data_IF_996409249134
#
_entry.id   IF_996409249134
#
_cell.length_a   1.000
_cell.length_b   1.000
_cell.length_c   1.000
_cell.angle_alpha   90.00
_cell.angle_beta   90.00
_cell.angle_gamma   90.00
#
_symmetry.space_group_name_H-M   'P 1'
#
loop_
_entity.id
_entity.type
_entity.pdbx_description
1 polymer ?
#
# COMPACT_ATOMS: atom_id res chain seq x y z
N UNK A 1 5.19 20.26 -2.56
CA UNK A 1 3.50 19.22 -2.92
C UNK A 1 3.95 18.01 -2.20
N UNK A 2 3.01 17.92 -1.19
CA UNK A 2 3.23 16.08 -1.36
C UNK A 2 2.73 15.26 -2.28
N UNK A 3 3.44 14.28 -2.93
CA UNK A 3 3.11 13.49 -4.10
C UNK A 3 1.68 13.02 -3.83
N UNK A 4 1.05 12.81 -4.78
CA UNK A 4 -0.12 12.53 -4.44
C UNK A 4 0.30 11.34 -4.54
N UNK A 5 -0.28 10.25 -3.10
CA UNK A 5 0.01 8.86 -3.00
C UNK A 5 -1.45 8.32 -2.84
N UNK A 6 -0.92 6.86 -2.97
CA UNK A 6 -1.88 5.91 -3.15
C UNK A 6 -2.55 4.87 -2.31
N UNK A 7 -3.76 5.03 -1.82
CA UNK A 7 -4.46 3.87 -0.72
C UNK A 7 -4.17 2.25 -0.66
N UNK A 8 -2.96 1.40 -0.83
CA UNK A 8 -3.87 0.11 -1.55
C UNK A 8 -4.19 -0.23 -0.49
N UNK A 9 -5.74 -1.31 -0.68
CA UNK A 9 -6.21 -1.85 -0.35
C UNK A 9 -6.31 -3.18 -1.06
N UNK A 10 -7.23 -4.33 0.19
CA UNK A 10 -7.25 -6.02 -0.42
C UNK A 10 -8.33 -5.80 -1.06
N UNK A 11 -8.60 -6.54 -2.09
CA UNK A 11 -9.90 -7.00 -2.67
C UNK A 11 -10.61 -7.60 -1.34
N UNK A 12 -12.38 -7.44 -1.76
CA UNK A 12 -12.87 -8.04 -0.74
C UNK A 12 -13.05 -9.64 -0.77
N UNK A 13 -13.06 -10.28 -1.46
CA UNK A 13 -12.73 -11.23 -2.36
C UNK A 13 -11.33 -12.11 -2.19
N UNK A 14 -10.57 -11.05 -1.68
CA UNK A 14 -9.36 -12.22 -1.55
C UNK A 14 -9.34 -13.29 -0.42
N UNK A 15 -9.32 -14.34 -0.18
CA UNK A 15 -9.70 -15.57 0.31
C UNK A 15 -8.70 -15.37 2.31
N UNK A 16 -9.65 -15.48 3.05
CA UNK A 16 -8.81 -15.44 4.44
C UNK A 16 -8.35 -14.10 4.81
N UNK A 17 -8.54 -12.81 4.04
CA UNK A 17 -8.42 -11.43 4.45
C UNK A 17 -9.91 -10.89 4.86
N UNK A 18 -10.24 -11.13 6.40
CA UNK A 18 -11.18 -10.33 6.60
C UNK A 18 -10.50 -9.74 7.90
N UNK A 19 -10.67 -7.88 7.48
CA UNK A 19 -10.03 -6.72 9.20
C UNK A 19 -11.56 -6.56 9.78
N UNK A 20 -11.90 -6.82 10.77
CA UNK A 20 -13.43 -6.03 11.59
C UNK A 20 -12.24 -5.22 11.58
N UNK A 21 -13.93 -4.36 11.45
CA UNK A 21 -14.10 -2.76 11.55
C UNK A 21 -13.94 -1.84 10.19
N UNK A 22 -13.50 -2.90 9.16
CA UNK A 22 -13.20 -2.27 7.70
C UNK A 22 -13.72 -1.41 7.37
N UNK A 23 -13.60 -0.03 6.39
CA UNK A 23 -14.65 0.15 5.53
C UNK A 23 -14.67 -0.62 4.22
N UNK A 24 -15.49 -0.43 3.73
CA UNK A 24 -15.87 -0.84 2.12
C UNK A 24 -15.33 0.26 1.64
N UNK A 25 -14.67 0.10 0.13
CA UNK A 25 -14.20 1.17 -0.93
C UNK A 25 -14.33 0.34 -2.15
N UNK A 26 -14.05 1.25 -3.25
CA UNK A 26 -13.79 0.79 -4.41
C UNK A 26 -12.51 0.66 -5.03
N UNK A 27 -11.86 0.05 -5.54
CA UNK A 27 -10.73 0.51 -6.26
C UNK A 27 -10.85 1.05 -7.41
N UNK A 28 -10.39 2.58 -7.72
CA UNK A 28 -9.64 3.53 -8.63
C UNK A 28 -10.29 3.28 -9.93
N UNK A 29 -9.14 2.35 -10.27
CA UNK A 29 -8.57 2.13 -11.72
C UNK A 29 -9.85 0.63 -11.93
N UNK A 30 -10.06 -0.01 -10.96
CA UNK A 30 -10.56 -1.49 -11.75
C UNK A 30 -12.01 -1.71 -11.15
N UNK A 31 -12.05 -0.86 -10.45
CA UNK A 31 -13.87 -0.49 -9.80
C UNK A 31 -14.66 -1.73 -8.71
N UNK A 32 -13.36 -2.76 -8.61
CA UNK A 32 -13.56 -3.86 -7.60
C UNK A 32 -13.41 -3.73 -5.84
N UNK A 33 -14.61 -4.28 -5.53
CA UNK A 33 -14.40 -4.22 -3.71
C UNK A 33 -13.09 -4.36 -3.33
N UNK A 34 -12.98 -3.61 -2.33
CA UNK A 34 -11.74 -3.25 -1.24
C UNK A 34 -12.01 -3.38 -0.38
N UNK A 35 -11.62 -4.25 1.10
CA UNK A 35 -11.24 -3.72 2.15
C UNK A 35 -10.23 -2.58 2.48
N UNK A 36 -11.14 -1.52 3.35
CA UNK A 36 -9.74 -0.99 4.01
C UNK A 36 -9.65 -1.00 5.17
N UNK A 37 -8.56 -0.73 5.87
CA UNK A 37 -8.02 -1.02 7.02
C UNK A 37 -8.26 -0.14 7.88
N UNK A 38 -8.92 0.04 9.47
CA UNK A 38 -9.01 0.78 10.39
C UNK A 38 -8.10 2.03 10.61
N UNK A 39 -7.06 1.41 10.23
CA UNK A 39 -5.44 2.16 10.40
C UNK A 39 -5.88 3.46 9.46
N UNK A 40 -6.24 3.02 8.07
CA UNK A 40 -5.98 4.06 7.23
C UNK A 40 -7.20 4.73 7.01
N UNK A 41 -8.28 5.06 7.77
CA UNK A 41 -9.33 6.05 7.84
C UNK A 41 -8.74 7.53 8.59
N UNK A 42 -8.09 7.70 8.84
CA UNK A 42 -7.20 9.03 9.32
C UNK A 42 -6.63 9.71 8.35
N UNK A 43 -6.26 8.50 7.00
CA UNK A 43 -5.29 8.85 6.10
C UNK A 43 -6.73 9.59 5.16
N UNK A 44 -7.68 8.45 4.89
CA UNK A 44 -8.46 9.19 4.09
C UNK A 44 -9.67 10.41 4.59
N UNK A 45 -9.27 10.91 5.43
CA UNK A 45 -10.42 11.61 6.28
C UNK A 45 -9.57 12.80 6.04
N UNK A 46 -8.30 12.53 6.15
CA UNK A 46 -7.17 13.68 6.17
C UNK A 46 -6.49 14.24 4.34
N UNK A 47 -7.32 13.09 3.58
CA UNK A 47 -6.84 13.13 2.13
C UNK A 47 -7.98 12.49 1.30
N UNK A 48 -9.17 13.40 1.50
CA UNK A 48 -10.30 13.12 0.74
C UNK A 48 -10.10 12.35 -0.93
N UNK A 49 -9.26 13.41 -1.25
CA UNK A 49 -8.52 13.12 -2.79
C UNK A 49 -7.51 11.99 -3.27
N UNK A 50 -7.15 11.08 -2.14
CA UNK A 50 -6.32 10.17 -2.47
C UNK A 50 -6.90 8.52 -2.71
N UNK A 51 -6.72 8.51 -3.81
CA UNK A 51 -6.68 7.43 -4.91
C UNK A 51 -6.55 5.79 -3.95
N UNK A 52 -7.82 5.16 -4.08
CA UNK A 52 -7.89 4.05 -3.25
C UNK A 52 -7.60 2.63 -4.96
N UNK A 53 -6.60 2.18 -4.60
CA UNK A 53 -6.29 0.80 -5.55
C UNK A 53 -6.15 -0.46 -4.99
N UNK A 54 -6.88 -0.90 -5.31
CA UNK A 54 -6.47 -2.66 -5.01
C UNK A 54 -4.91 -3.14 -5.30
N UNK A 55 -4.58 -4.01 -4.31
CA UNK A 55 -3.20 -4.44 -4.71
C UNK A 55 -2.82 -4.91 -5.87
N UNK A 56 -3.38 -5.79 -6.59
CA UNK A 56 -2.96 -5.82 -8.39
C UNK A 56 -2.66 -4.70 -8.72
N UNK A 57 -3.90 -3.79 -8.51
CA UNK A 57 -3.55 -2.47 -9.88
C UNK A 57 -2.43 -1.78 -9.08
N UNK A 58 -2.23 -1.31 -8.12
CA UNK A 58 -1.03 -1.23 -7.66
C UNK A 58 0.07 -1.39 -7.75
N UNK A 59 0.37 -2.89 -7.66
CA UNK A 59 1.80 -3.77 -8.34
C UNK A 59 1.80 -3.28 -9.86
N UNK A 60 0.77 -3.97 -10.20
CA UNK A 60 0.40 -4.00 -11.70
C UNK A 60 1.34 -2.46 -12.29
N UNK A 61 1.60 -1.27 -11.57
CA UNK A 61 1.90 -0.34 -11.86
C UNK A 61 3.72 -0.29 -11.26
N UNK A 62 3.77 -0.80 -11.04
CA UNK A 62 5.16 -0.82 -9.86
C UNK A 62 5.84 -2.03 -10.94
N UNK A 63 5.65 -2.73 -12.15
CA UNK A 63 6.40 -3.07 -13.14
C UNK A 63 6.74 -2.57 -14.00
N UNK A 64 6.24 -1.43 -14.16
CA UNK A 64 7.17 -0.39 -15.46
C UNK A 64 8.08 0.55 -14.28
N UNK A 65 8.22 0.34 -13.06
CA UNK A 65 8.83 1.38 -12.23
C UNK A 65 9.60 0.23 -11.57
N UNK A 66 10.39 -1.00 -11.44
CA UNK A 66 10.63 -1.54 -10.61
C UNK A 66 11.62 -0.92 -9.92
N UNK A 67 10.86 -1.18 -8.34
CA UNK A 67 11.53 -0.17 -7.22
C UNK A 67 13.40 -0.27 -7.28
N UNK A 68 13.48 1.48 -7.44
CA UNK A 68 14.91 1.18 -7.31
C UNK A 68 15.04 0.84 -5.65
N UNK A 69 15.33 -0.38 -5.37
CA UNK A 69 15.66 -0.53 -3.51
C UNK A 69 16.74 0.20 -3.25
N UNK A 70 16.15 1.57 -2.50
CA UNK A 70 17.04 2.37 -2.10
C UNK A 70 18.43 2.02 -1.78
N UNK A 71 19.22 2.56 -2.72
CA UNK A 71 20.50 2.19 -1.74
C UNK A 71 20.60 2.45 -0.58
N UNK A 72 20.76 1.02 -0.13
CA UNK A 72 21.50 0.62 1.02
C UNK A 72 22.03 1.89 1.57
N UNK A 73 22.05 2.78 2.66
CA UNK A 73 22.74 3.79 3.30
C UNK A 73 24.00 2.80 4.40
N UNK A 74 25.36 3.39 4.24
CA UNK A 74 26.54 2.74 4.63
C UNK A 74 25.81 1.84 6.36
N UNK A 75 25.39 2.78 7.10
CA UNK A 75 24.60 2.23 8.56
C UNK A 75 23.83 1.05 7.95
N UNK A 76 23.20 1.04 7.43
CA UNK A 76 22.42 -0.16 7.27
C UNK A 76 23.02 -1.39 6.83
N UNK A 77 24.24 -1.02 6.19
CA UNK A 77 24.50 -2.27 5.95
C UNK A 77 25.60 -3.00 6.98
N UNK A 78 26.07 -1.71 7.47
CA UNK A 78 26.96 -2.44 9.18
C UNK A 78 25.58 -2.93 9.61
N UNK A 79 24.41 -3.16 10.11
CA UNK A 79 23.74 -3.47 10.74
C UNK A 79 23.04 -5.08 10.12
N UNK A 80 23.48 -4.93 8.77
CA UNK A 80 23.07 -6.56 8.30
C UNK A 80 24.32 -7.40 8.73
N UNK A 81 25.16 -6.47 8.56
CA UNK A 81 26.81 -7.01 8.62
C UNK A 81 26.99 -7.69 10.40
N UNK A 82 26.33 -6.76 11.38
CA UNK A 82 26.41 -6.98 12.79
C UNK A 82 25.05 -8.40 12.90
N UNK A 83 24.20 -8.15 12.21
CA UNK A 83 23.57 -9.14 12.55
C UNK A 83 23.88 -10.64 11.99
N UNK A 84 24.88 -10.68 11.37
CA UNK A 84 25.40 -11.96 10.41
C UNK A 84 26.25 -12.55 11.10
N UNK A 85 26.98 -12.37 12.40
CA UNK A 85 28.10 -12.44 12.92
C UNK A 85 27.44 -13.65 14.45
#
# INVERSE_FOLDING_TARGET
MPEPGVLIAMPVDYPGYVVPGSLHGVCHKCRRGVWIAPSSWLILHDNPDIEVLCWVCAFAGMEKAPGEFMALTPAQLQEIEEWRR
#
